data_IF_098826090664
#
_entry.id   IF_098826090664
#
_cell.length_a   1.000
_cell.length_b   1.000
_cell.length_c   1.000
_cell.angle_alpha   90.00
_cell.angle_beta   90.00
_cell.angle_gamma   90.00
#
_symmetry.space_group_name_H-M   'P 1'
#
loop_
_entity.id
_entity.type
_entity.pdbx_description
1 polymer ?
#
# COMPACT_ATOMS: atom_id res chain seq x y z
N UNK A 1 12.68 3.36 -25.49
CA UNK A 1 10.75 3.55 -24.88
C UNK A 1 10.17 4.15 -25.97
N UNK A 2 8.77 3.59 -26.05
CA UNK A 2 8.01 4.14 -26.25
C UNK A 2 7.22 4.84 -25.48
N UNK A 3 6.11 5.93 -26.03
CA UNK A 3 4.88 6.67 -25.06
C UNK A 3 4.44 5.89 -24.03
N UNK A 4 3.79 4.45 -24.23
CA UNK A 4 3.27 4.23 -23.16
C UNK A 4 4.32 2.97 -22.19
N UNK A 5 5.45 2.74 -22.75
CA UNK A 5 6.75 2.37 -21.25
C UNK A 5 7.03 3.71 -20.90
N UNK A 6 7.13 5.17 -21.11
CA UNK A 6 7.67 5.77 -20.84
C UNK A 6 6.23 6.54 -19.49
N UNK A 7 5.14 6.54 -20.29
CA UNK A 7 3.86 6.81 -19.61
C UNK A 7 3.92 5.79 -18.34
N UNK A 8 4.08 4.48 -17.97
CA UNK A 8 3.54 3.56 -16.84
C UNK A 8 5.45 3.61 -16.26
N UNK A 9 6.57 3.58 -16.38
CA UNK A 9 8.01 3.44 -15.97
C UNK A 9 8.19 4.61 -15.87
N UNK A 10 7.59 5.98 -15.94
CA UNK A 10 7.71 7.18 -15.31
C UNK A 10 8.01 7.74 -13.49
N UNK A 11 8.93 7.25 -12.79
CA UNK A 11 8.80 7.50 -11.61
C UNK A 11 8.35 9.09 -10.74
N UNK A 12 7.97 8.66 -10.02
CA UNK A 12 7.58 10.30 -9.10
C UNK A 12 8.38 11.08 -8.83
N UNK A 13 8.38 12.52 -9.29
CA UNK A 13 9.40 13.43 -8.51
C UNK A 13 9.61 13.87 -7.31
N UNK A 14 8.58 13.42 -6.69
CA UNK A 14 8.77 13.06 -4.82
C UNK A 14 9.29 12.97 -4.22
N UNK A 15 10.25 12.03 -4.53
CA UNK A 15 11.23 11.29 -4.04
C UNK A 15 12.39 12.04 -3.37
N UNK A 16 12.85 11.88 -2.03
CA UNK A 16 14.41 11.96 -1.73
C UNK A 16 14.39 13.14 -1.02
N UNK A 17 13.28 13.87 -1.05
CA UNK A 17 13.11 15.61 -0.66
C UNK A 17 11.85 15.63 -0.22
N UNK A 18 11.11 15.23 0.64
CA UNK A 18 9.90 15.60 1.09
C UNK A 18 10.24 15.93 2.75
N UNK A 19 9.22 16.84 2.73
CA UNK A 19 9.35 17.71 4.48
C UNK A 19 7.65 17.01 5.11
N UNK A 20 8.00 16.29 5.77
CA UNK A 20 6.40 16.15 6.48
C UNK A 20 6.21 17.59 7.17
N UNK A 21 5.14 18.38 7.10
CA UNK A 21 4.49 19.36 8.06
C UNK A 21 3.18 18.79 8.28
N UNK A 22 2.70 17.47 8.28
CA UNK A 22 1.11 17.44 8.60
C UNK A 22 1.41 16.14 9.36
N UNK A 23 0.14 15.80 10.16
CA UNK A 23 -0.06 14.83 11.35
C UNK A 23 -1.22 14.06 10.23
N UNK A 24 -1.69 12.81 9.91
CA UNK A 24 -2.33 12.02 9.25
C UNK A 24 -3.69 11.81 10.04
N UNK A 25 -4.76 12.43 9.55
CA UNK A 25 -5.63 12.68 11.16
C UNK A 25 -6.43 11.01 11.09
N UNK A 26 -6.66 10.82 12.50
CA UNK A 26 -6.81 9.22 13.22
C UNK A 26 -8.30 9.04 12.43
N UNK A 27 -8.55 9.83 12.12
CA UNK A 27 -10.52 9.31 11.18
C UNK A 27 -9.91 8.34 9.84
N UNK A 28 -8.88 8.40 9.22
CA UNK A 28 -7.96 7.83 8.23
C UNK A 28 -7.21 6.25 8.40
N UNK A 29 -6.78 6.31 9.69
CA UNK A 29 -6.04 4.87 10.25
C UNK A 29 -6.85 4.42 11.38
N UNK A 30 -7.46 4.93 12.12
CA UNK A 30 -7.92 3.95 13.59
C UNK A 30 -9.20 3.48 12.89
N UNK A 31 -9.00 1.89 12.96
CA UNK A 31 -10.66 1.34 13.09
C UNK A 31 -12.03 2.16 13.68
N UNK A 32 -11.76 2.42 15.04
CA UNK A 32 -13.26 2.83 15.47
C UNK A 32 -13.63 4.38 15.06
N UNK A 33 -12.99 5.27 14.32
CA UNK A 33 -12.95 6.41 13.95
C UNK A 33 -13.18 6.24 12.48
N UNK A 34 -13.22 5.80 11.67
CA UNK A 34 -12.94 5.75 10.55
C UNK A 34 -14.95 5.36 9.96
N UNK A 35 -15.20 6.20 9.18
CA UNK A 35 -16.56 6.40 8.85
C UNK A 35 -16.70 5.88 7.58
N UNK A 36 -17.35 4.69 6.61
CA UNK A 36 -17.15 4.14 5.42
C UNK A 36 -18.64 4.88 4.69
N UNK A 37 -19.69 5.52 5.45
CA UNK A 37 -20.66 6.43 4.76
C UNK A 37 -19.91 7.01 3.68
N UNK A 38 -19.52 8.45 4.02
CA UNK A 38 -18.79 9.19 2.68
C UNK A 38 -18.63 8.32 1.66
N UNK A 39 -17.60 7.44 1.39
CA UNK A 39 -17.24 7.03 0.36
C UNK A 39 -18.77 6.05 -0.14
N UNK A 40 -19.52 5.71 0.48
CA UNK A 40 -21.05 4.66 0.25
C UNK A 40 -21.94 5.99 -0.83
N UNK A 41 -21.90 6.99 0.30
CA UNK A 41 -22.55 8.21 -0.24
C UNK A 41 -22.24 8.50 -1.82
N UNK A 42 -21.08 9.03 -1.41
CA UNK A 42 -19.97 9.49 -2.67
C UNK A 42 -20.64 8.14 -3.93
N UNK A 43 -20.11 6.93 -3.86
CA UNK A 43 -20.39 5.60 -4.97
C UNK A 43 -21.64 5.57 -5.25
N UNK A 44 -22.70 6.25 -4.56
CA UNK A 44 -24.51 6.00 -4.76
C UNK A 44 -24.30 7.41 -5.54
N UNK A 45 -23.84 8.86 -5.40
CA UNK A 45 -24.05 10.17 -5.64
C UNK A 45 -23.63 9.82 -7.48
N UNK A 46 -22.14 9.03 -7.83
CA UNK A 46 -21.50 9.23 -8.98
C UNK A 46 -21.14 8.02 -9.06
N UNK A 47 -21.71 7.02 -8.95
CA UNK A 47 -21.33 5.62 -9.62
C UNK A 47 -22.03 4.63 -9.30
N UNK A 48 -23.27 4.47 -8.79
CA UNK A 48 -24.18 3.29 -9.11
C UNK A 48 -25.50 3.31 -9.62
N UNK A 49 -25.76 4.95 -10.02
CA UNK A 49 -27.11 5.26 -10.26
C UNK A 49 -26.91 5.27 -11.98
N UNK A 50 -25.52 5.47 -12.61
CA UNK A 50 -25.88 5.12 -13.86
C UNK A 50 -25.45 4.13 -15.01
N UNK A 51 -24.93 3.18 -14.09
CA UNK A 51 -24.23 1.79 -15.03
C UNK A 51 -26.09 1.28 -15.16
N UNK A 52 -27.00 1.60 -14.78
CA UNK A 52 -28.71 0.70 -15.00
C UNK A 52 -29.20 1.56 -16.09
N UNK A 53 -28.66 2.33 -16.46
CA UNK A 53 -29.15 2.88 -17.95
C UNK A 53 -28.17 3.27 -19.18
N UNK A 54 -27.63 1.96 -19.00
CA UNK A 54 -27.27 1.27 -20.41
C UNK A 54 -26.46 2.59 -21.41
N UNK A 55 -26.53 3.61 -20.94
CA UNK A 55 -25.51 4.75 -21.71
C UNK A 55 -24.41 4.63 -21.73
N UNK A 56 -23.89 5.27 -22.56
CA UNK A 56 -21.79 5.31 -22.62
C UNK A 56 -21.53 6.45 -22.04
N UNK A 57 -22.78 7.38 -21.24
CA UNK A 57 -21.89 8.48 -20.37
C UNK A 57 -22.14 8.41 -19.08
N UNK A 58 -22.59 6.75 -18.66
CA UNK A 58 -22.41 6.75 -17.08
C UNK A 58 -21.16 6.21 -17.16
N UNK A 59 -19.74 5.71 -17.97
CA UNK A 59 -18.32 5.01 -17.36
C UNK A 59 -17.60 6.43 -16.95
N UNK A 60 -17.87 7.80 -17.94
CA UNK A 60 -17.11 8.93 -18.12
C UNK A 60 -17.13 9.65 -16.43
N UNK A 61 -18.56 9.66 -16.23
CA UNK A 61 -18.95 10.70 -14.96
C UNK A 61 -18.20 10.14 -13.51
N UNK A 62 -17.76 8.87 -13.46
CA UNK A 62 -16.80 8.28 -12.06
C UNK A 62 -15.56 9.17 -12.44
N UNK A 63 -14.44 9.02 -13.38
CA UNK A 63 -13.54 9.37 -14.04
C UNK A 63 -13.69 10.94 -13.55
N UNK A 64 -14.44 11.84 -14.03
CA UNK A 64 -15.04 13.40 -14.15
C UNK A 64 -15.43 13.37 -12.55
N UNK A 65 -15.63 12.76 -12.01
CA UNK A 65 -16.28 13.13 -10.63
C UNK A 65 -15.09 12.88 -9.56
N UNK A 66 -14.13 11.94 -10.13
CA UNK A 66 -12.96 12.10 -9.08
C UNK A 66 -12.08 13.23 -9.64
N UNK A 67 -11.99 13.88 -10.32
CA UNK A 67 -11.32 14.88 -10.70
C UNK A 67 -11.97 16.52 -10.13
N UNK A 68 -13.32 16.27 -10.13
CA UNK A 68 -13.98 17.20 -9.57
C UNK A 68 -13.59 17.15 -7.90
N UNK A 69 -13.86 16.27 -7.39
CA UNK A 69 -13.49 15.60 -5.60
C UNK A 69 -13.07 14.32 -5.74
N UNK A 70 -12.21 14.11 -5.38
CA UNK A 70 -11.80 12.75 -5.12
C UNK A 70 -12.60 12.49 -4.20
N UNK A 71 -12.52 10.99 -4.38
CA UNK A 71 -13.47 10.12 -3.82
C UNK A 71 -12.73 9.68 -2.25
N UNK A 72 -13.96 9.83 -1.14
CA UNK A 72 -13.49 9.28 0.22
C UNK A 72 -12.57 8.28 0.24
N UNK A 73 -12.13 7.82 1.19
CA UNK A 73 -11.42 6.46 1.26
C UNK A 73 -12.75 5.36 1.91
N UNK A 74 -12.63 4.37 0.88
CA UNK A 74 -13.07 3.03 1.08
C UNK A 74 -12.63 2.33 2.31
N UNK A 75 -11.78 2.74 2.42
CA UNK A 75 -10.69 1.58 3.24
C UNK A 75 -9.72 2.68 4.51
N UNK A 76 -9.51 2.05 5.46
CA UNK A 76 -8.20 3.07 6.02
C UNK A 76 -7.08 2.67 5.82
N UNK A 77 -6.03 3.81 5.92
CA UNK A 77 -4.83 3.82 5.65
C UNK A 77 -4.14 2.82 6.34
N UNK A 78 -3.01 2.03 5.69
CA UNK A 78 -2.29 0.83 6.92
C UNK A 78 -1.27 1.67 7.22
N UNK A 79 -1.59 2.33 8.47
CA UNK A 79 0.02 2.99 9.48
C UNK A 79 0.07 1.97 10.39
N UNK A 80 1.31 1.62 10.29
CA UNK A 80 2.39 0.76 10.90
C UNK A 80 3.29 1.41 11.19
N UNK A 81 3.76 1.18 13.01
CA UNK A 81 4.66 2.06 13.51
C UNK A 81 5.73 0.94 13.80
N UNK A 82 7.11 1.40 14.39
CA UNK A 82 8.09 0.69 14.82
C UNK A 82 8.74 1.83 16.12
N UNK A 83 8.28 1.83 16.78
CA UNK A 83 8.83 2.03 18.61
C UNK A 83 9.97 2.42 18.33
N UNK A 84 10.90 1.08 18.40
CA UNK A 84 12.35 0.58 18.76
C UNK A 84 12.94 1.41 17.07
N UNK A 85 13.03 1.76 16.45
CA UNK A 85 13.58 2.45 15.45
C UNK A 85 12.88 3.68 14.96
N UNK A 86 11.79 4.15 15.93
CA UNK A 86 11.42 5.42 15.63
C UNK A 86 10.93 5.73 14.10
N UNK A 87 10.32 4.66 13.71
CA UNK A 87 9.79 5.24 12.48
C UNK A 87 8.05 4.54 12.55
N UNK A 88 6.83 5.47 11.43
CA UNK A 88 5.79 5.12 10.82
C UNK A 88 5.92 4.80 9.17
N UNK A 89 5.41 3.43 8.99
CA UNK A 89 5.23 3.32 7.73
C UNK A 89 3.77 3.27 7.36
N UNK A 90 3.70 4.22 6.38
CA UNK A 90 2.38 4.58 5.84
C UNK A 90 2.22 3.85 4.43
N UNK A 91 1.66 2.33 4.60
CA UNK A 91 1.69 1.53 3.78
C UNK A 91 0.11 1.92 2.44
N UNK A 92 0.51 2.15 1.64
CA UNK A 92 -0.38 2.03 0.34
C UNK A 92 -0.42 0.58 -0.84
N UNK A 93 -1.51 0.48 -1.26
CA UNK A 93 -1.82 -0.60 -1.91
C UNK A 93 -1.34 -0.46 -3.20
N UNK A 94 -0.22 -1.87 -3.40
CA UNK A 94 0.01 -1.67 -5.26
C UNK A 94 1.50 -0.75 -5.40
N UNK A 95 1.62 -0.39 -4.23
CA UNK A 95 3.59 0.19 -4.26
C UNK A 95 4.38 -0.41 -3.52
N UNK A 96 4.49 -1.73 -3.84
CA UNK A 96 5.45 -2.88 -3.77
C UNK A 96 5.92 -2.20 -1.41
N UNK A 97 4.73 -1.67 -0.97
CA UNK A 97 4.82 -1.55 0.67
C UNK A 97 4.88 -2.69 1.39
N UNK A 98 4.21 -4.06 0.84
CA UNK A 98 4.52 -5.18 1.34
C UNK A 98 6.08 -5.97 1.22
N UNK A 99 6.83 -5.36 0.28
CA UNK A 99 7.99 -5.58 -0.17
C UNK A 99 9.10 -5.18 1.32
N UNK A 100 9.01 -3.79 1.53
CA UNK A 100 9.80 -2.82 2.33
C UNK A 100 9.27 -3.46 3.57
N UNK A 101 8.27 -3.70 4.28
CA UNK A 101 7.75 -3.95 5.65
C UNK A 101 7.90 -5.60 5.61
N UNK A 102 8.20 -6.70 4.32
CA UNK A 102 8.67 -7.52 5.01
C UNK A 102 10.05 -7.92 5.04
N UNK A 103 10.84 -6.91 4.29
CA UNK A 103 12.21 -6.62 4.99
C UNK A 103 12.16 -6.46 5.85
N UNK A 104 11.83 -5.39 6.71
CA UNK A 104 12.49 -4.91 7.78
C UNK A 104 11.76 -5.72 8.88
N UNK A 105 10.46 -6.86 8.94
CA UNK A 105 10.43 -7.58 10.38
C UNK A 105 11.13 -9.05 9.93
N UNK A 106 11.88 -9.52 8.58
CA UNK A 106 12.51 -10.26 9.14
C UNK A 106 13.81 -9.81 9.35
N UNK A 107 15.15 -8.96 9.16
CA UNK A 107 15.53 -8.09 10.07
C UNK A 107 15.19 -8.17 11.31
N UNK A 108 14.58 -7.79 11.85
CA UNK A 108 14.12 -7.17 13.04
C UNK A 108 14.47 -8.92 13.89
N UNK A 109 13.11 -9.71 12.90
CA UNK A 109 13.25 -11.19 13.83
C UNK A 109 14.38 -12.34 13.69
N UNK A 110 15.21 -11.35 12.51
CA UNK A 110 16.88 -12.40 12.67
C UNK A 110 17.56 -11.80 13.79
N UNK A 111 17.19 -10.92 14.21
CA UNK A 111 17.92 -9.82 15.30
C UNK A 111 17.42 -10.25 16.69
N UNK A 112 16.41 -10.96 16.57
CA UNK A 112 15.38 -11.05 18.06
C UNK A 112 14.72 -10.38 18.71
N UNK A 113 14.55 -8.84 17.87
CA UNK A 113 14.30 -7.67 18.03
C UNK A 113 12.59 -7.61 18.19
N UNK A 114 11.86 -8.88 17.68
CA UNK A 114 10.50 -8.79 17.72
C UNK A 114 10.41 -9.93 18.85
N UNK A 115 10.43 -9.32 20.00
CA UNK A 115 10.24 -9.98 21.05
C UNK A 115 10.50 -8.95 22.74
N UNK A 116 11.55 -8.05 22.19
CA UNK A 116 12.48 -7.35 23.20
C UNK A 116 11.84 -6.29 24.23
N UNK A 117 10.25 -5.77 24.17
CA UNK A 117 9.63 -4.60 24.38
C UNK A 117 9.10 -5.00 25.84
N UNK A 118 9.74 -5.77 26.83
CA UNK A 118 9.10 -6.21 27.89
C UNK A 118 10.00 -5.84 29.42
N UNK A 119 11.43 -5.47 28.75
CA UNK A 119 12.81 -5.09 28.99
C UNK A 119 13.33 -3.82 29.68
N UNK A 120 12.62 -3.13 28.30
CA UNK A 120 13.00 -2.02 28.65
C UNK A 120 12.89 -0.45 29.54
N UNK A 121 11.55 -0.90 29.75
CA UNK A 121 10.54 0.11 30.58
C UNK A 121 10.67 -0.33 32.13
N UNK A 122 11.78 -1.17 32.47
CA UNK A 122 11.74 -1.51 33.99
C UNK A 122 12.82 -1.14 34.66
N UNK A 123 14.27 -0.45 34.32
CA UNK A 123 14.80 0.08 34.73
C UNK A 123 14.90 1.59 35.59
N UNK A 124 13.51 2.19 35.97
CA UNK A 124 13.21 3.45 36.83
C UNK A 124 12.60 2.85 37.54
N UNK A 125 12.46 2.15 38.22
CA UNK A 125 12.06 1.69 39.85
C UNK A 125 12.78 0.32 40.49
N UNK A 126 14.14 1.16 41.45
CA UNK A 126 14.37 0.52 42.26
C UNK A 126 13.33 0.02 43.73
N UNK A 127 12.93 -1.18 44.04
CA UNK A 127 12.61 -1.73 45.02
C UNK A 127 12.47 -3.09 45.08
N UNK A 128 12.97 -3.17 46.24
CA UNK A 128 13.09 -4.29 46.79
C UNK A 128 12.46 -5.37 46.84
N UNK A 129 12.62 -6.88 46.99
CA UNK A 129 11.81 -8.16 47.07
C UNK A 129 11.33 -8.73 48.69
N UNK A 130 10.63 -9.18 48.67
CA UNK A 130 10.73 -9.95 49.59
C UNK A 130 9.23 -11.38 49.63
N UNK A 131 9.68 -12.37 50.01
CA UNK A 131 8.93 -13.51 49.36
C UNK A 131 8.08 -14.12 50.44
N UNK A 132 6.98 -14.86 49.59
CA UNK A 132 6.28 -15.75 50.57
C UNK A 132 4.89 -16.01 49.77
N UNK A 133 4.27 -16.97 49.37
CA UNK A 133 3.36 -17.90 49.90
C UNK A 133 2.46 -18.40 48.54
N UNK A 134 2.23 -19.82 48.47
CA UNK A 134 1.00 -20.00 47.65
C UNK A 134 0.35 -20.97 48.48
N UNK A 135 -1.00 -22.05 48.01
CA UNK A 135 -1.76 -21.58 46.87
C UNK A 135 -3.29 -21.48 47.80
N UNK A 136 -4.37 -20.94 47.07
CA UNK A 136 -5.95 -21.36 46.95
C UNK A 136 -6.72 -21.74 45.94
N UNK A 137 -7.27 -22.48 45.56
CA UNK A 137 -8.36 -22.34 44.32
C UNK A 137 -9.72 -22.18 44.94
N UNK A 138 -10.39 -21.33 43.90
CA UNK A 138 -12.06 -21.32 44.18
C UNK A 138 -12.71 -20.68 42.57
N UNK A 139 -13.23 -21.17 42.08
CA UNK A 139 -14.36 -21.10 41.45
C UNK A 139 -15.31 -20.00 41.53
N UNK A 140 -15.78 -19.19 40.64
CA UNK A 140 -16.79 -18.14 40.51
C UNK A 140 -17.05 -17.56 39.30
N UNK A 141 -18.36 -17.49 39.17
CA UNK A 141 -18.95 -17.03 37.53
C UNK A 141 -19.42 -15.53 37.85
N UNK A 142 -19.27 -15.18 37.07
CA UNK A 142 -19.79 -13.71 37.11
C UNK A 142 -19.23 -13.22 35.80
N UNK A 143 -20.39 -12.86 34.76
CA UNK A 143 -20.87 -12.19 33.78
C UNK A 143 -20.96 -11.24 33.84
N UNK A 144 -19.71 -10.17 34.04
CA UNK A 144 -19.94 -8.26 33.74
C UNK A 144 -19.38 -8.10 32.41
N UNK A 145 -20.01 -6.89 32.30
CA UNK A 145 -19.46 -6.27 30.78
C UNK A 145 -17.91 -5.18 30.94
N UNK A 146 -16.85 -6.22 31.23
CA UNK A 146 -15.69 -5.81 31.56
C UNK A 146 -14.97 -5.44 29.86
N UNK A 147 -15.04 -3.89 29.11
CA UNK A 147 -14.18 -3.36 28.29
C UNK A 147 -12.84 -3.26 29.09
N UNK A 148 -12.08 -5.18 29.19
CA UNK A 148 -10.86 -4.68 29.31
C UNK A 148 -9.96 -4.80 28.06
N UNK A 149 -9.20 -3.41 28.36
CA UNK A 149 -8.00 -3.22 27.06
C UNK A 149 -7.29 -4.58 27.15
N UNK A 150 -6.82 -5.72 26.11
CA UNK A 150 -6.26 -6.44 26.25
C UNK A 150 -4.90 -5.80 25.90
N UNK A 151 -4.03 -6.03 26.78
CA UNK A 151 -2.61 -5.88 26.46
C UNK A 151 -1.90 -6.27 25.24
N UNK A 152 -1.85 -4.60 24.33
CA UNK A 152 -1.28 -5.64 23.49
C UNK A 152 -0.65 -6.56 22.98
N UNK A 153 -1.00 -7.76 22.14
CA UNK A 153 -1.03 -8.99 22.15
C UNK A 153 0.84 -9.25 21.96
N UNK A 154 1.96 -10.16 22.63
CA UNK A 154 3.21 -10.42 22.69
C UNK A 154 3.50 -10.07 21.20
N UNK A 155 4.49 -9.45 20.47
CA UNK A 155 4.90 -9.26 19.47
C UNK A 155 4.03 -8.98 17.67
N UNK A 156 4.26 -7.83 18.06
CA UNK A 156 5.76 -7.56 16.20
C UNK A 156 6.35 -6.24 16.70
N UNK A 157 7.65 -6.14 16.40
CA UNK A 157 8.46 -5.14 16.05
C UNK A 157 8.07 -4.55 14.86
N UNK A 158 7.26 -4.36 14.78
CA UNK A 158 6.55 -3.42 13.41
C UNK A 158 4.57 -3.56 13.33
N UNK A 159 3.96 -3.01 14.36
CA UNK A 159 2.66 -3.39 14.46
C UNK A 159 1.58 -2.10 13.55
N UNK A 160 0.77 -2.48 13.53
CA UNK A 160 -0.44 -1.74 13.19
C UNK A 160 -0.82 -0.77 14.02
N UNK A 161 -0.91 0.91 13.88
CA UNK A 161 -0.88 2.11 14.73
C UNK A 161 -2.57 2.30 15.06
N UNK A 162 -2.72 1.79 16.39
CA UNK A 162 -3.57 2.28 17.01
C UNK A 162 -3.77 3.38 18.17
N UNK A 163 -4.63 4.40 17.69
CA UNK A 163 -4.26 5.93 18.48
C UNK A 163 -4.75 5.40 19.64
N UNK A 164 -5.63 4.26 19.89
CA UNK A 164 -6.37 4.31 21.20
C UNK A 164 -5.08 3.57 22.37
N UNK A 165 -4.82 2.86 21.98
CA UNK A 165 -4.20 1.50 22.27
C UNK A 165 -2.69 2.45 22.68
N UNK A 166 -2.19 3.29 21.70
CA UNK A 166 -1.25 4.40 22.33
C UNK A 166 -1.49 5.20 23.41
N UNK A 167 -2.37 5.48 23.24
CA UNK A 167 -3.15 6.73 24.47
C UNK A 167 -2.98 5.81 25.56
N UNK A 168 -3.49 4.78 25.45
CA UNK A 168 -3.94 3.64 27.20
C UNK A 168 -2.14 3.57 27.49
N UNK A 169 -1.39 3.51 26.59
CA UNK A 169 -0.34 3.15 27.13
C UNK A 169 0.91 4.34 27.37
N UNK A 170 0.28 5.67 27.76
CA UNK A 170 0.34 7.18 27.98
C UNK A 170 1.27 7.46 26.65
N UNK A 171 1.05 6.94 25.49
CA UNK A 171 1.64 7.59 24.10
C UNK A 171 0.52 8.73 23.58
N UNK A 172 1.24 9.88 22.82
CA UNK A 172 0.18 10.59 22.09
C UNK A 172 0.69 10.42 20.60
N UNK A 173 -0.21 9.96 20.08
CA UNK A 173 0.01 9.49 18.49
C UNK A 173 0.46 10.72 17.52
N UNK A 174 -0.05 11.69 18.05
CA UNK A 174 -0.10 13.07 16.85
C UNK A 174 1.95 13.56 17.40
N UNK A 175 1.88 13.40 18.35
CA UNK A 175 3.48 13.80 18.56
C UNK A 175 4.25 12.99 18.63
N UNK A 176 3.84 11.10 18.71
CA UNK A 176 4.70 10.31 18.05
C UNK A 176 4.69 10.88 16.21
N UNK A 177 3.86 10.90 15.39
CA UNK A 177 3.48 11.28 14.24
C UNK A 177 4.99 12.59 13.55
N UNK A 178 4.83 13.73 14.52
CA UNK A 178 5.80 14.38 14.29
C UNK A 178 7.03 13.99 14.35
N UNK A 179 7.41 13.29 15.81
CA UNK A 179 8.93 12.94 16.45
C UNK A 179 9.42 11.68 15.39
N UNK A 180 8.71 10.53 14.54
CA UNK A 180 8.59 10.03 14.05
C UNK A 180 9.32 10.40 12.61
N UNK A 181 9.94 9.54 12.19
CA UNK A 181 10.74 8.88 10.23
C UNK A 181 9.57 8.57 9.62
N UNK A 182 8.34 9.57 8.93
CA UNK A 182 7.23 8.67 8.24
C UNK A 182 7.86 8.49 6.77
N UNK A 183 7.80 7.07 6.34
CA UNK A 183 8.24 6.60 5.06
C UNK A 183 6.79 5.95 4.48
N UNK A 184 6.34 6.56 3.33
CA UNK A 184 5.63 5.68 2.37
C UNK A 184 6.09 4.88 1.24
N UNK A 185 5.31 4.19 0.74
CA UNK A 185 5.79 3.86 -0.84
C UNK A 185 4.48 3.97 -1.96
N UNK A 186 5.19 5.08 -2.91
CA UNK A 186 4.42 5.09 -4.42
C UNK A 186 4.73 4.52 -5.60
N UNK A 187 3.84 4.55 -6.32
CA UNK A 187 4.16 3.82 -7.40
C UNK A 187 3.12 4.60 -8.43
N UNK A 188 3.84 4.68 -9.72
CA UNK A 188 3.48 5.68 -11.24
C UNK A 188 1.45 5.36 -11.25
N UNK A 189 0.77 5.98 -11.30
CA UNK A 189 -0.67 5.81 -10.92
C UNK A 189 -0.87 5.00 -12.60
N UNK A 190 -0.74 4.88 -13.45
CA UNK A 190 -1.15 4.28 -14.28
C UNK A 190 -0.54 2.41 -14.51
N UNK A 191 0.64 2.37 -13.45
CA UNK A 191 1.01 0.99 -13.51
C UNK A 191 0.55 0.70 -12.45
N UNK A 192 0.04 1.21 -11.23
CA UNK A 192 -0.80 1.71 -10.17
C UNK A 192 -2.03 0.69 -10.42
N UNK A 193 -3.17 1.67 -11.10
CA UNK A 193 -4.14 1.27 -11.46
C UNK A 193 -4.47 -0.31 -12.53
N UNK A 194 -3.34 -0.70 -13.07
CA UNK A 194 -3.06 -1.83 -14.39
C UNK A 194 -2.92 -2.86 -12.89
N UNK A 195 -2.07 -2.79 -12.31
CA UNK A 195 -1.77 -3.90 -11.25
C UNK A 195 -3.02 -3.78 -10.11
N UNK A 196 -3.84 -2.82 -9.92
CA UNK A 196 -4.90 -3.15 -9.10
C UNK A 196 -5.78 -4.18 -9.75
N UNK A 197 -6.32 -3.79 -11.33
CA UNK A 197 -7.02 -4.05 -12.08
C UNK A 197 -6.73 -5.91 -11.99
N UNK A 198 -5.62 -6.50 -12.54
CA UNK A 198 -5.23 -7.81 -12.37
C UNK A 198 -4.97 -8.25 -11.02
N UNK A 199 -4.87 -7.94 -10.01
CA UNK A 199 -4.93 -8.03 -8.73
C UNK A 199 -6.29 -8.62 -8.04
N UNK A 200 -7.21 -7.81 -8.38
CA UNK A 200 -8.65 -7.93 -7.80
C UNK A 200 -9.23 -9.25 -8.26
N UNK A 201 -8.92 -8.93 -9.55
CA UNK A 201 -9.65 -10.24 -10.62
C UNK A 201 -8.96 -11.46 -10.30
N UNK A 202 -7.68 -11.28 -9.87
CA UNK A 202 -6.96 -12.82 -9.46
C UNK A 202 -6.97 -12.85 -8.00
N UNK A 203 -7.75 -12.37 -7.40
CA UNK A 203 -8.38 -13.14 -6.03
C UNK A 203 -10.22 -12.82 -5.79
N UNK A 204 -10.88 -13.59 -7.10
CA UNK A 204 -12.35 -13.29 -7.19
C UNK A 204 -12.22 -14.99 -7.22
N UNK A 205 -12.63 -15.63 -6.15
CA UNK A 205 -13.45 -17.05 -6.49
C UNK A 205 -14.33 -17.64 -7.60
N UNK A 206 -15.00 -16.65 -7.37
CA UNK A 206 -16.02 -16.49 -9.09
C UNK A 206 -15.29 -16.39 -10.43
N UNK A 207 -15.46 -16.75 -11.05
CA UNK A 207 -15.32 -16.51 -12.56
C UNK A 207 -16.64 -16.78 -13.58
N UNK A 208 -17.49 -16.57 -12.97
CA UNK A 208 -19.10 -16.69 -13.53
C UNK A 208 -19.64 -15.82 -13.92
N UNK A 209 -20.93 -15.95 -14.56
CA UNK A 209 -21.13 -14.65 -15.73
C UNK A 209 -22.00 -13.21 -14.42
N UNK A 210 -21.85 -13.35 -13.37
CA UNK A 210 -21.78 -12.21 -12.77
C UNK A 210 -20.55 -11.89 -12.09
N UNK A 211 -19.45 -12.67 -12.29
CA UNK A 211 -17.58 -12.11 -11.81
C UNK A 211 -17.21 -12.22 -13.12
N UNK A 212 -17.09 -11.96 -14.57
CA UNK A 212 -16.59 -11.54 -15.64
C UNK A 212 -15.40 -10.79 -15.16
N UNK A 213 -14.68 -10.53 -15.46
CA UNK A 213 -13.42 -9.53 -15.76
C UNK A 213 -14.42 -8.40 -16.60
N UNK A 214 -14.73 -6.86 -16.20
CA UNK A 214 -14.79 -5.89 -17.07
C UNK A 214 -13.54 -5.99 -17.87
N UNK A 215 -13.89 -5.47 -19.25
CA UNK A 215 -12.21 -5.21 -20.16
C UNK A 215 -11.74 -3.89 -19.69
N UNK A 216 -10.59 -4.00 -19.70
CA UNK A 216 -9.36 -2.60 -19.08
C UNK A 216 -9.90 -1.22 -19.41
N UNK A 217 -10.60 -1.12 -20.52
CA UNK A 217 -11.08 0.37 -21.60
C UNK A 217 -12.30 0.28 -20.17
N UNK A 218 -13.18 -0.57 -20.03
CA UNK A 218 -14.62 -0.36 -19.09
C UNK A 218 -13.62 -0.09 -17.52
N UNK A 219 -12.91 -0.49 -17.07
CA UNK A 219 -11.90 -0.01 -16.02
C UNK A 219 -11.79 0.85 -16.37
N UNK A 220 -11.00 1.30 -16.79
CA UNK A 220 -10.26 3.18 -16.89
C UNK A 220 -10.68 3.77 -16.45
N UNK A 221 -12.29 3.68 -17.59
CA UNK A 221 -13.13 4.90 -17.21
C UNK A 221 -13.92 4.90 -15.92
N UNK A 222 -14.10 3.88 -15.50
CA UNK A 222 -14.63 2.94 -14.02
C UNK A 222 -14.10 2.50 -12.92
N UNK A 223 -13.00 2.87 -12.50
CA UNK A 223 -11.94 1.99 -11.82
C UNK A 223 -12.36 1.74 -10.42
N UNK A 224 -13.67 1.87 -10.01
CA UNK A 224 -14.58 0.94 -8.87
C UNK A 224 -15.18 0.10 -9.70
N UNK A 225 -15.31 -0.06 -10.51
CA UNK A 225 -15.74 -0.93 -10.96
C UNK A 225 -15.75 -2.82 -10.80
N UNK A 226 -14.52 -2.61 -10.61
CA UNK A 226 -14.23 -3.84 -10.10
C UNK A 226 -14.81 -4.35 -8.62
N UNK A 227 -14.68 -3.38 -7.74
CA UNK A 227 -15.55 -3.39 -6.23
C UNK A 227 -17.11 -3.41 -6.28
N UNK A 228 -17.30 -2.53 -7.52
CA UNK A 228 -19.31 -2.97 -7.55
C UNK A 228 -19.41 -4.23 -8.05
N UNK A 229 -18.82 -4.73 -9.21
CA UNK A 229 -19.08 -6.35 -9.57
C UNK A 229 -18.96 -7.30 -8.50
N UNK A 230 -17.94 -6.93 -7.49
CA UNK A 230 -17.63 -7.96 -6.70
C UNK A 230 -18.27 -7.98 -5.47
N UNK A 231 -19.04 -6.75 -4.93
CA UNK A 231 -19.69 -6.53 -3.96
C UNK A 231 -21.59 -7.00 -4.71
N UNK A 232 -21.76 -6.95 -5.75
CA UNK A 232 -23.02 -7.22 -6.42
C UNK A 232 -23.10 -8.75 -6.63
N UNK A 233 -22.27 -9.13 -7.00
CA UNK A 233 -22.16 -10.85 -7.33
C UNK A 233 -21.19 -11.61 -6.28
N UNK A 234 -20.81 -11.07 -5.29
CA UNK A 234 -20.30 -11.61 -4.17
C UNK A 234 -18.66 -12.71 -4.85
N UNK A 235 -18.21 -12.10 -5.53
CA UNK A 235 -16.94 -12.53 -6.37
C UNK A 235 -15.92 -12.62 -5.82
N UNK A 236 -15.43 -12.09 -4.50
CA UNK A 236 -14.47 -12.13 -3.54
C UNK A 236 -15.23 -13.48 -2.31
N UNK A 237 -15.29 -14.19 -2.56
CA UNK A 237 -15.55 -15.21 -1.48
C UNK A 237 -14.99 -14.72 0.06
N UNK A 238 -15.88 -15.14 1.19
CA UNK A 238 -15.62 -14.92 2.53
C UNK A 238 -13.91 -15.76 2.59
N UNK A 239 -13.21 -14.65 3.06
CA UNK A 239 -11.63 -15.02 3.22
C UNK A 239 -11.63 -14.45 4.77
N UNK A 240 -11.84 -15.09 6.03
CA UNK A 240 -11.30 -14.61 7.14
C UNK A 240 -9.51 -14.37 6.56
N UNK A 241 -9.68 -13.48 7.45
CA UNK A 241 -8.31 -12.68 6.95
C UNK A 241 -7.22 -12.04 6.04
N UNK A 242 -8.56 -11.78 5.35
CA UNK A 242 -7.96 -9.99 3.79
C UNK A 242 -8.72 -8.95 4.25
N UNK A 243 -8.86 -9.05 6.25
CA UNK A 243 -9.23 -7.80 6.54
C UNK A 243 -9.31 -8.43 8.06
N UNK A 244 -9.32 -7.45 8.64
CA UNK A 244 -9.64 -7.81 10.60
C UNK A 244 -10.95 -8.35 10.01
N UNK A 245 -11.73 -9.04 11.57
CA UNK A 245 -12.84 -9.53 11.48
C UNK A 245 -14.02 -7.94 11.08
N UNK A 246 -13.76 -7.16 10.93
CA UNK A 246 -14.42 -5.82 11.23
C UNK A 246 -14.32 -5.04 9.55
N UNK A 247 -13.04 -5.67 8.81
CA UNK A 247 -12.96 -5.12 7.32
C UNK A 247 -13.98 -6.11 6.82
N UNK A 248 -15.07 -6.14 6.28
CA UNK A 248 -16.08 -6.46 5.57
C UNK A 248 -15.35 -6.70 4.10
N UNK A 249 -15.87 -7.80 3.50
CA UNK A 249 -15.34 -7.97 2.13
C UNK A 249 -15.83 -7.00 1.28
N UNK A 250 -16.88 -6.21 0.99
CA UNK A 250 -17.26 -5.50 0.57
C UNK A 250 -16.68 -4.28 -0.08
N UNK A 251 -15.07 -3.59 1.04
CA UNK A 251 -14.34 -3.10 0.45
C UNK A 251 -13.16 -3.23 -0.24
N UNK A 252 -12.63 -4.56 -0.32
CA UNK A 252 -11.55 -5.55 -0.93
C UNK A 252 -10.85 -4.49 -1.74
N UNK A 253 -11.75 -4.84 -2.92
CA UNK A 253 -11.68 -4.62 -4.70
C UNK A 253 -11.53 -2.63 -4.88
N UNK A 254 -12.37 -2.06 -3.88
CA UNK A 254 -11.98 -0.68 -4.21
C UNK A 254 -10.70 0.21 -3.48
N UNK A 255 -10.46 -0.32 -2.53
CA UNK A 255 -8.96 0.14 -2.00
C UNK A 255 -8.06 -0.40 -2.70
N UNK A 256 -7.64 -1.28 -3.35
CA UNK A 256 -6.75 -1.79 -4.08
C UNK A 256 -6.32 -0.78 -5.86
N UNK A 257 -7.66 0.17 -5.93
CA UNK A 257 -7.39 0.63 -7.16
C UNK A 257 -7.80 2.58 -6.76
N UNK A 258 -7.70 2.80 -4.92
CA UNK A 258 -8.25 4.26 -4.55
C UNK A 258 -6.94 4.98 -4.70
N UNK A 259 -7.05 6.48 -5.31
CA UNK A 259 -5.79 7.43 -5.39
C UNK A 259 -5.28 7.13 -4.18
N UNK A 260 -4.12 6.97 -3.86
CA UNK A 260 -2.73 7.37 -2.38
C UNK A 260 -3.15 8.50 -1.34
N UNK A 261 -3.49 9.48 -2.74
CA UNK A 261 -3.27 10.56 -2.08
C UNK A 261 -3.76 11.38 -0.18
N UNK A 262 -4.97 10.29 -0.32
CA UNK A 262 -5.94 10.70 0.90
C UNK A 262 -5.06 10.00 1.89
N UNK A 263 -4.28 9.28 1.82
CA UNK A 263 -3.10 8.36 2.37
C UNK A 263 -1.93 9.52 3.15
N UNK A 264 -1.74 10.37 1.94
CA UNK A 264 -0.58 11.22 2.32
C UNK A 264 -0.72 12.40 2.67
N UNK A 265 -1.58 13.30 2.68
CA UNK A 265 -2.22 14.62 3.35
C UNK A 265 -2.47 14.41 4.69
N UNK A 266 -2.77 15.72 5.07
CA UNK A 266 -3.52 15.48 6.34
C UNK A 266 -5.16 16.28 5.71
N UNK A 267 -5.90 17.61 6.82
CA UNK A 267 -6.69 17.76 6.21
C UNK A 267 -6.77 19.02 5.66
N UNK A 268 -5.45 19.65 5.39
CA UNK A 268 -5.02 20.66 5.39
C UNK A 268 -4.79 20.64 3.79
N UNK A 269 -4.20 19.63 3.23
CA UNK A 269 -3.36 19.30 2.24
C UNK A 269 -1.75 19.06 2.21
N UNK A 270 -1.20 19.58 3.48
CA UNK A 270 0.18 19.25 4.05
C UNK A 270 0.52 17.77 3.99
N UNK A 271 1.71 17.14 3.47
CA UNK A 271 2.50 16.12 3.23
C UNK A 271 2.41 15.62 4.79
N UNK A 272 2.23 14.67 5.23
CA UNK A 272 2.03 13.76 6.30
C UNK A 272 3.53 12.34 6.54
N UNK A 273 4.16 12.88 5.10
CA UNK A 273 5.53 11.93 5.16
C UNK A 273 6.65 12.62 5.13
N UNK A 274 7.95 11.95 5.62
CA UNK A 274 9.44 12.36 5.01
C UNK A 274 9.83 11.93 4.17
N UNK A 275 9.02 10.93 3.62
CA UNK A 275 10.23 10.26 2.35
C UNK A 275 8.79 8.85 1.76
N UNK A 276 9.42 9.12 0.52
CA UNK A 276 8.42 7.84 -0.64
C UNK A 276 9.84 7.31 -1.18
N UNK A 277 9.37 6.24 -1.13
CA UNK A 277 9.68 4.59 -1.62
C UNK A 277 9.22 4.73 -3.10
N UNK A 278 9.87 5.39 -4.16
CA UNK A 278 9.06 4.73 -5.69
C UNK A 278 9.24 3.21 -6.36
N UNK A 279 8.33 2.89 -6.54
CA UNK A 279 8.23 1.65 -7.03
C UNK A 279 9.21 1.39 -7.93
N UNK A 280 9.25 2.47 -9.27
CA UNK A 280 10.15 2.42 -10.48
C UNK A 280 11.46 2.63 -9.55
N UNK A 281 12.14 2.78 -8.32
CA UNK A 281 13.66 2.68 -8.05
C UNK A 281 13.40 2.16 -6.79
N UNK A 282 12.54 0.79 -6.76
CA UNK A 282 12.55 0.29 -5.06
C UNK A 282 13.80 -0.40 -4.48
N UNK A 283 14.81 -0.72 -5.01
CA UNK A 283 16.26 -0.96 -4.33
C UNK A 283 16.61 0.19 -3.72
N UNK A 284 16.99 1.13 -4.81
CA UNK A 284 17.28 2.48 -3.93
C UNK A 284 17.07 3.17 -3.25
N UNK A 285 15.49 3.43 -3.47
CA UNK A 285 14.44 4.45 -2.82
C UNK A 285 14.17 3.21 -0.85
N UNK A 286 14.30 2.24 -1.25
CA UNK A 286 14.24 0.78 -0.02
C UNK A 286 15.65 1.29 0.70
N UNK A 287 16.89 1.16 0.00
CA UNK A 287 18.24 1.34 1.03
C UNK A 287 17.91 3.03 1.30
N UNK A 288 18.19 3.71 0.79
CA UNK A 288 17.79 5.07 0.98
C UNK A 288 16.97 4.98 2.46
N UNK A 289 15.98 4.60 2.35
CA UNK A 289 14.87 4.98 3.57
C UNK A 289 15.55 4.19 4.52
N UNK A 290 15.94 3.24 4.47
CA UNK A 290 16.84 2.20 6.10
C UNK A 290 17.95 3.08 6.23
N UNK A 291 18.82 3.62 5.46
CA UNK A 291 19.80 4.70 5.60
C UNK A 291 18.97 5.84 6.94
N UNK A 292 18.23 6.53 6.74
CA UNK A 292 17.13 7.38 7.18
C UNK A 292 17.00 7.29 8.81
N UNK A 293 16.19 6.05 8.34
CA UNK A 293 15.75 5.35 9.77
C UNK A 293 17.20 4.93 10.57
N UNK A 294 18.39 5.00 9.92
CA UNK A 294 19.68 4.32 10.38
C UNK A 294 20.30 5.55 11.42
N UNK A 295 19.91 6.80 10.74
CA UNK A 295 20.57 7.62 10.73
C UNK A 295 20.15 8.57 12.09
N UNK A 296 18.85 8.11 12.53
CA UNK A 296 18.17 8.19 13.88
C UNK A 296 17.93 7.40 14.39
N UNK A 297 18.08 6.29 14.23
CA UNK A 297 18.22 5.19 15.31
C UNK A 297 18.83 5.07 16.75
N UNK A 298 18.93 4.31 17.94
CA UNK A 298 19.53 4.35 18.98
C UNK A 298 20.79 3.74 18.91
N UNK A 299 21.92 4.23 19.44
CA UNK A 299 23.50 3.89 18.61
C UNK A 299 23.72 1.86 19.83
N UNK A 300 22.68 1.60 20.84
CA UNK A 300 22.83 0.31 21.09
C UNK A 300 21.63 -0.42 20.23
N UNK A 301 21.19 -0.16 19.21
CA UNK A 301 20.65 -1.24 18.23
C UNK A 301 21.01 -1.36 17.18
N UNK A 302 21.37 -2.94 16.58
CA UNK A 302 21.77 -3.03 15.29
C UNK A 302 21.17 -2.13 14.14
N UNK A 303 22.05 -1.77 13.06
CA UNK A 303 21.78 -1.27 12.22
C UNK A 303 21.03 -1.80 11.64
N UNK A 304 19.58 -1.52 10.67
CA UNK A 304 18.75 -2.16 10.01
C UNK A 304 19.82 -2.55 8.54
N UNK A 305 19.49 -3.61 8.42
CA UNK A 305 19.97 -3.90 6.82
C UNK A 305 18.80 -4.74 5.96
N UNK A 306 18.89 -4.11 4.29
CA UNK A 306 17.87 -4.97 3.93
C UNK A 306 18.16 -6.51 3.65
N UNK A 307 18.07 -7.65 3.26
CA UNK A 307 18.16 -8.74 2.68
C UNK A 307 18.86 -8.38 1.62
N UNK A 308 20.02 -9.47 1.48
CA UNK A 308 20.49 -9.32 -0.23
C UNK A 308 19.41 -9.97 -1.49
N UNK A 309 18.33 -10.20 -1.16
CA UNK A 309 17.28 -11.22 -2.25
C UNK A 309 16.52 -10.09 -1.68
N UNK A 310 15.77 -8.94 -2.19
CA UNK A 310 14.82 -8.69 -2.23
C UNK A 310 14.01 -9.15 -2.29
N UNK A 311 12.62 -10.04 -1.84
CA UNK A 311 11.37 -10.47 -2.82
C UNK A 311 10.37 -9.89 -2.90
N UNK A 312 9.97 -9.68 -4.07
CA UNK A 312 9.04 -8.99 -5.20
C UNK A 312 8.17 -9.73 -6.03
N UNK A 313 6.55 -9.79 -6.06
CA UNK A 313 5.87 -10.02 -6.83
C UNK A 313 5.99 -9.46 -8.55
N UNK A 314 6.05 -10.41 -9.22
CA UNK A 314 6.22 -10.48 -10.78
C UNK A 314 7.41 -9.89 -11.04
N UNK A 315 8.64 -10.98 -10.59
CA UNK A 315 9.86 -11.16 -11.15
C UNK A 315 9.84 -10.96 -12.92
N UNK A 316 10.37 -10.15 -13.51
CA UNK A 316 10.64 -10.88 -14.70
C UNK A 316 10.90 -11.63 -15.54
N UNK A 317 10.56 -12.10 -16.40
CA UNK A 317 11.12 -13.65 -17.09
C UNK A 317 12.96 -13.32 -16.88
N UNK A 318 13.52 -12.13 -17.19
CA UNK A 318 14.95 -12.52 -17.05
C UNK A 318 15.60 -12.52 -15.69
N UNK A 319 14.78 -12.11 -14.79
CA UNK A 319 15.52 -12.26 -13.39
C UNK A 319 15.20 -14.16 -12.99
N UNK A 320 14.10 -14.64 -13.35
CA UNK A 320 14.07 -15.57 -13.26
C UNK A 320 15.11 -16.54 -13.79
N UNK A 321 15.18 -16.41 -15.06
CA UNK A 321 16.29 -16.81 -15.90
C UNK A 321 17.83 -16.79 -15.11
N UNK A 322 18.19 -15.50 -14.98
CA UNK A 322 19.19 -15.51 -14.34
C UNK A 322 19.26 -16.25 -12.67
N UNK A 323 18.99 -16.40 -12.04
CA UNK A 323 18.34 -16.53 -10.80
C UNK A 323 18.51 -18.44 -10.99
N UNK A 324 18.13 -19.00 -12.46
CA UNK A 324 18.25 -20.60 -12.56
C UNK A 324 19.28 -20.92 -13.20
N UNK A 325 20.08 -19.63 -13.81
CA UNK A 325 21.48 -19.87 -14.42
C UNK A 325 22.34 -20.06 -13.37
N UNK A 326 22.16 -18.76 -12.53
CA UNK A 326 23.30 -18.83 -11.41
C UNK A 326 23.75 -20.29 -10.37
N UNK A 327 22.90 -20.65 -10.26
CA UNK A 327 22.86 -21.63 -9.68
C UNK A 327 23.37 -21.89 -7.89
N UNK A 328 23.57 -23.04 -7.08
CA UNK A 328 24.10 -22.76 -5.85
C UNK A 328 25.69 -23.44 -5.99
N UNK A 329 26.34 -22.26 -5.61
CA UNK A 329 28.09 -21.93 -5.98
C UNK A 329 28.61 -20.90 -6.70
N UNK A 330 27.93 -20.10 -7.00
CA UNK A 330 27.97 -19.00 -7.77
C UNK A 330 29.18 -17.84 -6.72
N UNK A 331 30.12 -17.64 -7.58
CA UNK A 331 31.27 -16.83 -6.89
C UNK A 331 31.03 -14.89 -7.11
N UNK A 332 31.79 -13.81 -6.92
CA UNK A 332 31.45 -12.84 -6.43
C UNK A 332 31.07 -12.21 -7.86
N UNK A 333 31.58 -12.86 -8.84
CA UNK A 333 30.92 -11.93 -10.53
C UNK A 333 29.14 -12.22 -10.20
N UNK A 334 28.97 -13.42 -9.94
CA UNK A 334 27.49 -14.05 -10.04
C UNK A 334 26.49 -13.17 -9.05
N UNK A 335 27.04 -12.18 -8.04
CA UNK A 335 26.46 -11.71 -7.06
C UNK A 335 26.17 -10.40 -7.91
N UNK A 336 27.49 -9.75 -8.55
CA UNK A 336 27.37 -8.79 -9.46
C UNK A 336 26.29 -8.66 -10.78
N UNK A 337 26.30 -9.82 -11.54
CA UNK A 337 25.27 -10.31 -12.66
C UNK A 337 23.75 -10.11 -11.86
N UNK A 338 23.84 -11.07 -10.49
CA UNK A 338 22.42 -10.94 -10.15
C UNK A 338 21.65 -10.00 -9.52
N UNK A 339 22.72 -8.98 -9.40
CA UNK A 339 22.27 -7.07 -9.34
C UNK A 339 21.60 -6.55 -10.43
N UNK A 340 22.50 -6.60 -11.51
CA UNK A 340 22.41 -5.95 -12.78
C UNK A 340 20.84 -6.78 -13.01
N UNK A 341 20.81 -8.14 -13.01
CA UNK A 341 19.18 -9.08 -13.49
C UNK A 341 18.43 -8.51 -12.83
N UNK A 342 18.90 -8.25 -11.27
CA UNK A 342 17.42 -7.68 -10.23
C UNK A 342 17.24 -6.26 -10.85
N UNK A 343 18.17 -4.95 -10.66
CA UNK A 343 18.13 -3.96 -11.20
C UNK A 343 16.95 -3.90 -12.46
N UNK A 344 17.65 -4.85 -13.76
CA UNK A 344 16.78 -5.01 -15.10
C UNK A 344 15.16 -4.96 -14.76
N UNK A 345 15.20 -6.24 -13.84
CA UNK A 345 13.85 -7.35 -13.92
C UNK A 345 12.99 -6.04 -13.41
N UNK A 346 13.40 -4.65 -12.00
CA UNK A 346 12.26 -4.20 -11.73
C UNK A 346 12.12 -3.05 -12.69
N UNK A 347 13.24 -2.51 -13.89
CA UNK A 347 12.37 -1.99 -14.33
C UNK A 347 11.79 -2.34 -15.68
N UNK A 348 11.82 -3.84 -15.91
CA UNK A 348 10.90 -4.63 -17.12
C UNK A 348 9.46 -4.42 -15.77
N UNK A 349 9.25 -4.81 -14.27
CA UNK A 349 8.08 -4.60 -13.93
C UNK A 349 7.70 -3.16 -13.83
N UNK A 350 8.27 -2.43 -14.00
CA UNK A 350 7.83 -1.13 -13.93
C UNK A 350 6.68 -0.80 -15.20
N UNK A 351 7.67 -1.68 -16.88
CA UNK A 351 7.22 -1.30 -17.97
C UNK A 351 5.84 -2.39 -18.15
N UNK A 352 5.78 -3.46 -17.40
CA UNK A 352 4.64 -4.75 -17.59
C UNK A 352 3.36 -4.26 -18.27
N UNK A 353 2.80 -3.44 -17.88
CA UNK A 353 1.45 -2.72 -18.58
C UNK A 353 1.11 -2.06 -19.33
N UNK A 354 2.65 -1.37 -20.12
CA UNK A 354 2.66 -0.62 -21.42
C UNK A 354 1.09 -1.02 -22.47
N UNK A 355 1.02 -2.67 -22.82
CA UNK A 355 0.56 -3.12 -23.66
C UNK A 355 -1.14 -3.10 -23.34
N UNK A 356 -1.38 -3.06 -21.96
CA UNK A 356 -2.99 -2.18 -21.71
C UNK A 356 -3.00 -1.03 -22.77
N UNK A 357 -2.18 -0.46 -22.29
CA UNK A 357 -2.44 1.07 -22.59
C UNK A 357 -2.34 0.95 -23.74
N UNK A 358 -1.62 0.21 -24.72
CA UNK A 358 -1.46 0.42 -26.33
C UNK A 358 -2.93 -0.20 -26.82
N UNK A 359 -3.21 -1.17 -25.63
CA UNK A 359 -4.49 -1.70 -26.55
C UNK A 359 -5.85 -0.79 -26.54
N UNK A 360 -5.89 0.04 -25.10
CA UNK A 360 -7.15 1.28 -24.91
C UNK A 360 -6.84 1.97 -25.39
N UNK A 361 -5.68 2.68 -25.80
CA UNK A 361 -5.16 4.20 -26.15
C UNK A 361 -5.36 5.52 -24.88
N UNK A 362 -5.55 6.86 -26.19
CA UNK A 362 -5.61 7.85 -24.85
C UNK A 362 -6.81 8.09 -24.30
N UNK A 363 -8.30 7.44 -24.47
CA UNK A 363 -9.46 7.78 -23.93
C UNK A 363 -8.93 6.95 -22.54
N UNK A 364 -8.38 5.64 -22.17
CA UNK A 364 -8.42 5.66 -21.39
C UNK A 364 -7.28 6.04 -20.33
N UNK A 365 -6.15 6.48 -20.78
CA UNK A 365 -4.64 7.25 -20.05
C UNK A 365 -5.46 8.14 -19.59
N UNK A 366 -6.42 9.16 -20.44
CA UNK A 366 -7.11 10.54 -19.64
C UNK A 366 -7.88 10.29 -18.59
N UNK A 367 -8.55 9.04 -19.08
CA UNK A 367 -10.09 8.66 -17.90
C UNK A 367 -9.00 8.74 -16.23
N UNK A 368 -8.27 7.62 -16.54
CA UNK A 368 -7.09 7.57 -15.36
C UNK A 368 -6.98 8.74 -15.20
N UNK A 369 -5.93 9.38 -15.34
CA UNK A 369 -5.63 10.89 -15.39
C UNK A 369 -6.34 12.36 -14.62
N UNK A 370 -7.89 11.53 -14.89
CA UNK A 370 -8.79 12.15 -14.08
C UNK A 370 -8.94 11.80 -12.76
N UNK A 371 -8.96 10.68 -12.86
CA UNK A 371 -9.28 9.40 -11.43
C UNK A 371 -8.40 9.56 -10.43
N UNK A 372 -7.20 9.71 -10.42
CA UNK A 372 -5.53 10.21 -10.21
C UNK A 372 -5.24 11.25 -9.89
N UNK A 373 -6.14 12.55 -10.44
CA UNK A 373 -5.24 13.66 -10.53
C UNK A 373 -5.16 14.09 -9.51
N UNK A 374 -5.48 14.16 -7.97
CA UNK A 374 -4.50 14.58 -7.08
C UNK A 374 -3.11 14.12 -5.99
N UNK A 375 -3.26 12.54 -7.22
CA UNK A 375 -1.54 11.85 -7.05
C UNK A 375 -0.92 12.26 -7.82
N UNK A 376 -1.41 12.40 -9.06
CA UNK A 376 -0.50 13.29 -10.42
C UNK A 376 -0.16 14.69 -9.88
N UNK A 377 -0.89 15.53 -8.95
CA UNK A 377 -0.17 16.77 -8.81
C UNK A 377 0.49 16.55 -7.45
N UNK A 378 0.30 15.81 -6.76
CA UNK A 378 1.26 15.69 -5.26
C UNK A 378 2.49 14.81 -5.63
N UNK A 379 2.56 14.12 -6.49
CA UNK A 379 3.84 13.39 -6.95
C UNK A 379 4.41 14.11 -8.12
N UNK A 380 4.04 15.07 -8.70
CA UNK A 380 4.44 16.45 -9.59
C UNK A 380 4.63 15.33 -11.19
N UNK A 381 3.61 14.46 -11.50
CA UNK A 381 3.50 14.30 -12.51
C UNK A 381 2.85 15.19 -13.44
N UNK A 382 3.18 15.15 -14.70
CA UNK A 382 2.13 15.94 -15.71
C UNK A 382 1.40 15.32 -16.50
N UNK A 383 0.09 15.71 -16.41
CA UNK A 383 -1.00 14.97 -16.89
C UNK A 383 -0.45 14.39 -18.95
N UNK A 384 -0.64 13.72 -18.97
CA UNK A 384 -0.30 12.97 -20.46
C UNK A 384 -0.71 13.69 -21.31
N UNK A 385 0.39 14.32 -22.72
CA UNK A 385 0.22 14.82 -23.82
C UNK A 385 -1.11 13.69 -24.80
N UNK A 386 -1.08 14.45 -25.76
CA UNK A 386 -1.69 13.68 -26.65
C UNK A 386 -1.37 12.31 -27.06
N UNK A 387 -1.89 11.51 -26.89
CA UNK A 387 -1.38 10.10 -27.12
C UNK A 387 -1.57 9.41 -28.34
N UNK A 388 0.00 9.35 -28.96
CA UNK A 388 -0.11 8.29 -30.49
C UNK A 388 -1.63 7.69 -31.13
N UNK A 389 -1.91 8.20 -32.14
CA UNK A 389 -3.35 7.82 -32.59
C UNK A 389 -2.33 6.17 -33.00
N UNK A 390 -4.10 5.41 -32.81
CA UNK A 390 -2.98 3.95 -33.10
C UNK A 390 -3.06 3.72 -34.74
N UNK A 391 -1.81 3.67 -34.65
CA UNK A 391 -1.15 3.46 -36.52
C UNK A 391 -2.11 2.32 -37.24
N UNK A 392 -3.55 2.55 -37.74
CA UNK A 392 -3.83 1.64 -38.67
C UNK A 392 -2.89 0.62 -39.28
N UNK A 393 -2.45 -0.51 -38.63
CA UNK A 393 -1.31 -1.52 -38.90
C UNK A 393 -2.45 -1.99 -40.50
N UNK A 394 -2.20 -0.94 -41.46
CA UNK A 394 -2.63 -0.93 -42.48
C UNK A 394 -2.25 -2.23 -43.17
N UNK A 395 -3.25 -3.29 -43.57
CA UNK A 395 -3.35 -4.26 -43.83
C UNK A 395 -2.49 -4.62 -44.97
N UNK A 396 -1.18 -4.81 -45.48
CA UNK A 396 -0.59 -5.37 -46.44
C UNK A 396 -1.13 -6.47 -47.43
N UNK A 397 -2.44 -6.29 -48.33
CA UNK A 397 -2.71 -7.07 -48.67
C UNK A 397 -1.64 -7.63 -49.46
N UNK A 398 -1.21 -8.95 -49.25
CA UNK A 398 -0.16 -9.63 -50.26
C UNK A 398 -0.96 -10.12 -51.31
#
# INVERSE_FOLDING_TARGET
MDYFEELVGTPSKLALKTKKSGVLPQAKYSMDKFDILPFQNWLRDHGMMAAASGGRGGAQAVAQAAAEAPPPLSYICGVFVCPLYKFIFVRNRKTASSTFITAVKKFMAANGLCNATSAASASSSGAAATPGGAPSAGAGAGAGPGGGAEPLAPNPCVQRLDPDALRAAGRDPDAMWRDYTVITSSRNPWARAASGYEFTYSKWHRKDAGCQQPSFDQFCRDPFIMGKLSNLYQCVGHREGVGTRYEGHWNFDFCHVEPVHGCMVDGEGQLVVDFVIRYEHLLEDMAAAVELINERRDPGLPALALPEELKWRNKGAALQQAEAEAGVGAGASAAEAAADAQAESMQQAAYVYADKYRQCGGPCVNALADFYSADLELFGWERPGQVPGKRHRQKREA
#
